data_IF_131411274305
#
_entry.id   IF_131411274305
#
_cell.length_a   1.000
_cell.length_b   1.000
_cell.length_c   1.000
_cell.angle_alpha   90.00
_cell.angle_beta   90.00
_cell.angle_gamma   90.00
#
_symmetry.space_group_name_H-M   'P 1'
#
loop_
_entity.id
_entity.type
_entity.pdbx_description
1 polymer ?
#
# COMPACT_ATOMS: atom_id res chain seq x y z
N UNK A 1 85.90 8.62 -22.15
CA UNK A 1 86.46 6.90 -22.70
C UNK A 1 85.04 6.37 -23.18
N UNK A 2 84.48 5.97 -24.38
CA UNK A 2 83.90 4.62 -24.89
C UNK A 2 82.99 4.01 -24.08
N UNK A 3 81.66 3.87 -24.63
CA UNK A 3 81.37 3.39 -25.55
C UNK A 3 80.89 1.81 -24.61
N UNK A 4 79.47 1.24 -24.35
CA UNK A 4 78.94 -0.02 -24.90
C UNK A 4 77.69 -0.30 -24.46
N UNK A 5 76.69 0.15 -25.56
CA UNK A 5 75.38 -0.82 -25.68
C UNK A 5 75.40 -1.94 -25.46
N UNK A 6 74.07 -2.72 -24.62
CA UNK A 6 73.22 -3.69 -24.30
C UNK A 6 72.15 -4.01 -24.75
N UNK A 7 71.61 -4.12 -25.63
CA UNK A 7 69.91 -3.92 -25.34
C UNK A 7 68.96 -4.94 -24.51
N UNK A 8 67.47 -4.19 -24.41
CA UNK A 8 66.44 -5.28 -24.43
C UNK A 8 65.59 -4.69 -24.58
N UNK A 9 64.86 -5.04 -26.42
CA UNK A 9 63.27 -5.38 -26.22
C UNK A 9 62.46 -5.59 -24.99
N UNK A 10 61.25 -4.89 -24.90
CA UNK A 10 60.53 -5.69 -23.95
C UNK A 10 59.06 -5.03 -24.63
N UNK A 11 58.24 -5.34 -25.76
CA UNK A 11 57.33 -5.91 -26.18
C UNK A 11 56.08 -5.98 -25.32
N UNK A 12 55.28 -4.96 -24.84
CA UNK A 12 54.54 -5.20 -23.81
C UNK A 12 53.25 -4.78 -24.94
N UNK A 13 52.36 -5.35 -25.13
CA UNK A 13 51.57 -5.52 -25.96
C UNK A 13 50.21 -4.61 -24.76
N UNK A 14 49.63 -3.49 -24.51
CA UNK A 14 48.65 -2.77 -23.72
C UNK A 14 46.95 -3.11 -24.81
N UNK A 15 46.64 -4.46 -24.76
CA UNK A 15 45.04 -4.67 -25.17
C UNK A 15 44.09 -3.93 -24.26
N UNK A 16 43.80 -2.62 -24.76
CA UNK A 16 42.85 -2.06 -23.80
C UNK A 16 41.10 -2.56 -23.93
N UNK A 17 40.94 -3.62 -22.94
CA UNK A 17 39.19 -4.13 -22.83
C UNK A 17 38.09 -3.03 -22.89
N UNK A 18 37.66 -2.58 -23.45
CA UNK A 18 36.41 -1.15 -23.30
C UNK A 18 35.46 -2.09 -22.70
N UNK A 19 35.38 -2.29 -21.59
CA UNK A 19 33.89 -2.46 -21.17
C UNK A 19 32.58 -1.35 -21.09
N UNK A 20 32.13 -1.71 -21.92
CA UNK A 20 30.61 -0.89 -22.03
C UNK A 20 30.07 -1.78 -21.36
N UNK A 21 29.27 -1.23 -20.11
CA UNK A 21 28.30 -2.09 -19.22
C UNK A 21 28.70 -1.68 -18.06
N UNK A 22 27.57 -1.27 -17.21
CA UNK A 22 26.03 -1.21 -17.46
C UNK A 22 25.56 -0.41 -16.32
N UNK A 23 24.23 -0.35 -16.34
CA UNK A 23 23.73 1.28 -16.45
C UNK A 23 23.52 0.94 -14.84
N UNK A 24 23.79 2.08 -13.91
CA UNK A 24 23.22 2.22 -12.61
C UNK A 24 21.62 2.28 -12.71
N UNK A 25 21.09 1.32 -12.52
CA UNK A 25 20.46 0.73 -12.14
C UNK A 25 19.85 0.51 -10.51
N UNK A 26 19.68 2.24 -10.26
CA UNK A 26 18.92 2.69 -9.01
C UNK A 26 17.59 1.83 -9.06
N UNK A 27 17.24 0.71 -8.97
CA UNK A 27 16.05 0.40 -8.69
C UNK A 27 15.93 0.37 -7.03
N UNK A 28 15.36 1.94 -6.87
CA UNK A 28 14.50 1.45 -4.93
C UNK A 28 13.39 0.36 -5.63
N UNK A 29 13.92 -0.47 -5.34
CA UNK A 29 12.94 -1.86 -5.09
C UNK A 29 12.19 -1.91 -3.79
N UNK A 30 11.11 -0.73 -4.27
CA UNK A 30 10.29 -0.48 -3.10
C UNK A 30 9.06 -1.54 -3.38
N UNK A 31 8.76 -2.17 -2.37
CA UNK A 31 8.25 -3.47 -2.43
C UNK A 31 6.82 -2.66 -2.35
N UNK A 32 6.08 -3.29 -2.98
CA UNK A 32 4.40 -3.02 -3.71
C UNK A 32 3.48 -2.80 -2.90
N UNK A 33 3.31 -1.75 -2.79
CA UNK A 33 1.82 -1.66 -1.45
C UNK A 33 1.16 -2.45 -1.59
N UNK A 34 0.55 -2.91 -0.38
CA UNK A 34 -0.29 -4.32 -0.08
C UNK A 34 -1.76 -3.62 -0.29
N UNK A 35 -2.60 -4.71 -1.46
CA UNK A 35 -3.60 -4.23 -1.90
C UNK A 35 -4.92 -4.02 -1.08
N UNK A 36 -5.92 -3.27 -0.85
CA UNK A 36 -7.22 -2.78 0.06
C UNK A 36 -8.49 -4.27 -0.93
N UNK A 37 -9.11 -4.84 -0.17
CA UNK A 37 -10.12 -5.59 -0.93
C UNK A 37 -11.40 -4.73 -0.26
N UNK A 38 -12.16 -4.49 -1.26
CA UNK A 38 -13.50 -3.73 -1.16
C UNK A 38 -14.74 -4.78 -0.75
N UNK A 39 -15.59 -4.40 0.33
CA UNK A 39 -16.77 -5.68 0.41
C UNK A 39 -18.23 -4.84 1.05
N UNK A 40 -18.94 -4.69 0.58
CA UNK A 40 -20.22 -4.31 1.71
C UNK A 40 -20.00 -4.91 3.07
N UNK A 41 -20.81 -4.46 3.89
CA UNK A 41 -20.81 -4.55 5.17
C UNK A 41 -22.21 -4.59 5.30
N UNK A 42 -22.52 -5.75 5.72
CA UNK A 42 -24.26 -6.17 5.58
C UNK A 42 -24.75 -6.19 7.29
N UNK A 43 -23.87 -6.52 7.96
CA UNK A 43 -24.01 -6.35 9.77
C UNK A 43 -22.96 -6.01 10.12
N UNK A 44 -23.04 -5.62 11.73
CA UNK A 44 -21.48 -5.54 12.24
C UNK A 44 -22.30 -5.77 13.87
N UNK A 45 -21.84 -6.35 15.05
CA UNK A 45 -21.24 -6.49 16.17
C UNK A 45 -20.28 -6.05 16.69
N UNK A 46 -20.61 -5.02 18.15
CA UNK A 46 -19.51 -5.07 18.82
C UNK A 46 -19.06 -5.54 19.84
N UNK A 47 -17.56 -6.30 19.84
CA UNK A 47 -17.18 -7.22 21.36
C UNK A 47 -15.85 -7.73 20.96
N UNK A 48 -15.72 -8.99 21.35
CA UNK A 48 -14.10 -9.65 20.79
C UNK A 48 -14.46 -10.36 19.79
N UNK A 49 -13.57 -9.90 18.75
CA UNK A 49 -13.73 -10.86 17.46
C UNK A 49 -12.56 -12.42 17.41
N UNK A 50 -12.79 -13.27 16.94
CA UNK A 50 -11.80 -14.10 16.59
C UNK A 50 -12.27 -14.62 15.21
N UNK A 51 -12.98 -13.98 14.52
CA UNK A 51 -12.95 -14.53 13.00
C UNK A 51 -11.72 -14.42 12.49
N UNK A 52 -11.51 -15.30 11.34
CA UNK A 52 -10.18 -15.41 10.96
C UNK A 52 -10.31 -14.30 9.68
N UNK A 53 -8.94 -14.32 9.59
CA UNK A 53 -8.51 -13.34 8.82
C UNK A 53 -9.26 -14.11 6.97
N UNK A 54 -9.59 -13.05 6.38
CA UNK A 54 -10.10 -13.51 5.10
C UNK A 54 -8.93 -13.54 3.75
N UNK A 55 -9.24 -14.86 3.09
CA UNK A 55 -8.49 -15.64 2.53
C UNK A 55 -9.47 -16.07 1.06
N UNK A 56 -10.46 -15.60 0.94
CA UNK A 56 -11.44 -16.04 -0.34
C UNK A 56 -12.64 -14.36 -0.46
N UNK A 57 -12.86 -14.44 -1.49
CA UNK A 57 -13.49 -13.69 -2.25
C UNK A 57 -14.92 -13.22 -2.12
N UNK A 58 -15.60 -14.88 -1.20
CA UNK A 58 -17.11 -15.38 -1.04
C UNK A 58 -17.23 -14.79 0.55
N UNK A 59 -18.27 -14.50 0.20
CA UNK A 59 -19.20 -13.82 1.70
C UNK A 59 -18.72 -14.60 3.02
N UNK A 60 -18.37 -13.46 3.70
CA UNK A 60 -17.68 -13.77 5.13
C UNK A 60 -18.01 -13.28 6.10
N UNK A 61 -17.62 -13.32 7.36
CA UNK A 61 -17.25 -12.17 8.87
C UNK A 61 -15.66 -12.30 9.16
N UNK A 62 -15.48 -11.25 9.20
CA UNK A 62 -14.06 -10.48 9.47
C UNK A 62 -14.00 -9.66 10.49
N UNK A 63 -12.87 -9.69 11.81
CA UNK A 63 -12.80 -8.71 12.59
C UNK A 63 -11.94 -7.73 11.76
N UNK A 64 -12.57 -6.37 12.24
CA UNK A 64 -11.51 -5.14 12.73
C UNK A 64 -10.03 -5.30 13.06
N UNK A 65 -9.29 -4.36 12.42
CA UNK A 65 -7.88 -4.47 13.09
C UNK A 65 -7.57 -4.51 14.69
N UNK A 66 -8.30 -3.72 15.41
CA UNK A 66 -8.36 -3.84 16.66
C UNK A 66 -9.24 -4.93 17.46
N UNK A 67 -9.94 -5.84 16.57
CA UNK A 67 -10.50 -7.36 17.30
C UNK A 67 -11.87 -6.87 18.02
N UNK A 68 -12.24 -5.92 18.11
CA UNK A 68 -13.59 -5.62 18.91
C UNK A 68 -14.76 -5.22 17.78
N UNK A 69 -14.70 -5.38 17.48
CA UNK A 69 -15.97 -5.58 16.00
C UNK A 69 -15.79 -6.51 15.19
N UNK A 70 -17.25 -7.41 15.15
CA UNK A 70 -17.30 -8.34 14.08
C UNK A 70 -17.78 -8.03 12.30
N UNK A 71 -17.17 -7.59 11.73
CA UNK A 71 -18.46 -7.70 10.07
C UNK A 71 -18.95 -8.81 9.21
N UNK A 72 -20.42 -8.77 8.78
CA UNK A 72 -20.58 -9.59 7.99
C UNK A 72 -20.26 -9.02 6.64
N UNK A 73 -19.41 -9.32 5.63
CA UNK A 73 -19.00 -8.80 4.73
C UNK A 73 -20.10 -9.83 3.67
N UNK A 74 -20.70 -9.00 2.51
CA UNK A 74 -20.79 -9.66 1.07
C UNK A 74 -20.04 -10.12 0.46
N UNK A 75 -20.01 -10.60 -1.09
CA UNK A 75 -18.50 -10.90 -1.83
C UNK A 75 -17.44 -9.84 -2.09
N UNK A 76 -16.28 -10.43 -2.57
CA UNK A 76 -15.33 -8.66 -2.70
C UNK A 76 -15.79 -8.53 -4.18
N UNK A 77 -16.46 -6.98 -4.13
CA UNK A 77 -16.46 -6.02 -5.08
C UNK A 77 -15.31 -5.83 -5.52
N UNK A 78 -13.54 -5.66 -5.89
CA UNK A 78 -12.62 -5.60 -6.02
C UNK A 78 -11.25 -4.87 -5.26
N UNK A 79 -10.28 -5.03 -6.04
CA UNK A 79 -8.94 -4.61 -5.06
C UNK A 79 -8.91 -3.69 -5.57
N UNK A 80 -8.16 -2.55 -5.02
CA UNK A 80 -7.49 -1.60 -5.42
C UNK A 80 -6.34 -1.35 -4.40
N UNK A 81 -5.01 -1.12 -4.72
CA UNK A 81 -3.59 -0.86 -4.44
C UNK A 81 -3.22 0.94 -4.29
N UNK A 82 -2.89 1.04 -3.27
CA UNK A 82 -2.66 2.51 -3.13
C UNK A 82 -0.77 2.79 -3.73
N UNK A 83 -0.90 3.89 -4.99
CA UNK A 83 0.56 4.00 -5.27
C UNK A 83 1.29 5.16 -3.87
N UNK A 84 0.67 5.65 -3.13
CA UNK A 84 1.01 6.52 -2.19
C UNK A 84 0.15 6.44 -0.86
N UNK A 85 1.08 6.10 0.26
CA UNK A 85 0.46 6.68 1.78
C UNK A 85 1.31 7.23 2.66
N UNK A 86 0.54 8.05 3.02
CA UNK A 86 1.16 9.22 3.77
C UNK A 86 0.34 9.30 5.25
N UNK A 87 0.91 9.32 6.35
CA UNK A 87 0.36 9.31 8.00
C UNK A 87 0.69 10.78 7.78
N UNK A 88 -0.40 11.14 8.58
CA UNK A 88 -0.18 12.52 9.29
C UNK A 88 -1.27 13.11 10.08
N UNK A 89 -0.49 13.46 10.89
CA UNK A 89 -1.37 14.17 12.63
C UNK A 89 -2.72 15.77 11.36
N UNK A 90 -3.69 15.72 11.62
CA UNK A 90 -4.41 16.80 11.44
C UNK A 90 -3.70 17.98 12.82
N UNK A 91 -3.67 18.81 11.94
CA UNK A 91 -3.02 19.91 13.46
C UNK A 91 -4.23 20.46 14.26
N UNK A 92 -5.43 20.81 13.14
CA UNK A 92 -6.88 20.98 14.05
C UNK A 92 -7.41 20.32 15.00
N UNK A 93 -7.34 18.73 14.85
CA UNK A 93 -8.02 17.97 15.97
C UNK A 93 -7.20 16.86 16.84
N UNK A 94 -5.78 17.01 15.99
CA UNK A 94 -4.98 15.90 16.57
C UNK A 94 -5.22 14.47 16.17
N UNK A 95 -6.26 14.48 15.23
CA UNK A 95 -6.61 13.06 14.48
C UNK A 95 -5.31 12.56 13.55
N UNK A 96 -5.19 11.46 14.15
CA UNK A 96 -4.15 10.63 13.18
C UNK A 96 -5.38 10.20 12.03
N UNK A 97 -4.38 10.35 10.92
CA UNK A 97 -5.20 10.35 9.56
C UNK A 97 -4.37 9.49 9.06
N UNK A 98 -4.36 8.49 7.74
CA UNK A 98 -3.58 7.70 6.91
C UNK A 98 -4.71 7.89 5.49
N UNK A 99 -3.84 8.75 4.63
CA UNK A 99 -4.23 9.19 3.41
C UNK A 99 -3.44 8.11 2.40
N UNK A 100 -4.64 8.07 1.45
CA UNK A 100 -4.18 7.10 0.54
C UNK A 100 -4.31 7.76 -1.00
N UNK A 101 -3.63 7.46 -1.67
CA UNK A 101 -3.49 7.47 -3.64
C UNK A 101 -3.71 6.23 -4.05
N UNK A 102 -4.22 6.71 -4.97
CA UNK A 102 -4.53 5.09 -6.38
C UNK A 102 -4.54 6.19 -7.68
N UNK A 103 -3.97 5.02 -8.49
CA UNK A 103 -3.93 5.52 -9.78
C UNK A 103 -5.37 5.44 -10.47
N UNK A 104 -5.08 5.65 -11.55
CA UNK A 104 -6.89 5.58 -12.40
C UNK A 104 -7.12 4.80 -12.92
N UNK A 105 -6.71 3.58 -13.06
CA UNK A 105 -7.32 2.46 -12.92
C UNK A 105 -8.10 2.26 -11.64
N UNK A 106 -7.77 1.75 -10.24
CA UNK A 106 -8.16 1.86 -9.16
C UNK A 106 -9.30 2.53 -8.45
N UNK A 107 -9.19 4.18 -9.47
CA UNK A 107 -9.63 5.33 -8.98
C UNK A 107 -10.88 4.69 -9.77
N UNK A 108 -10.96 4.40 -11.00
CA UNK A 108 -12.14 3.71 -11.59
C UNK A 108 -12.97 2.40 -10.95
N UNK A 109 -12.15 1.68 -10.47
CA UNK A 109 -12.79 0.86 -9.62
C UNK A 109 -13.02 1.23 -8.21
N UNK A 110 -12.66 2.52 -7.73
CA UNK A 110 -13.20 2.90 -6.70
C UNK A 110 -14.44 3.67 -6.90
N UNK A 111 -14.76 4.39 -7.87
CA UNK A 111 -15.38 5.22 -8.36
C UNK A 111 -17.10 4.44 -8.99
N UNK A 112 -16.80 3.52 -9.38
CA UNK A 112 -17.94 2.31 -9.40
C UNK A 112 -18.17 1.79 -8.59
N UNK A 113 -17.25 0.97 -7.89
CA UNK A 113 -18.22 -0.26 -6.52
C UNK A 113 -18.69 1.52 -5.26
N UNK A 114 -17.92 2.27 -5.06
CA UNK A 114 -18.42 3.40 -4.54
C UNK A 114 -19.88 4.26 -4.32
N UNK A 115 -20.41 4.24 -6.23
CA UNK A 115 -21.46 4.51 -7.09
C UNK A 115 -22.65 3.84 -6.83
N UNK A 116 -22.23 2.43 -6.53
CA UNK A 116 -23.27 1.26 -6.56
C UNK A 116 -23.62 0.88 -5.29
N UNK A 117 -22.58 1.46 -4.16
CA UNK A 117 -22.61 1.34 -2.47
C UNK A 117 -23.42 2.76 -1.98
N UNK A 118 -23.65 3.52 -2.69
CA UNK A 118 -24.24 4.65 -2.11
C UNK A 118 -25.15 4.79 -1.05
N UNK A 119 -25.17 5.34 0.20
CA UNK A 119 -25.70 5.22 1.56
C UNK A 119 -25.68 3.78 2.40
N UNK A 120 -24.80 2.50 2.20
CA UNK A 120 -24.50 1.68 2.70
C UNK A 120 -22.85 1.67 3.07
N UNK A 121 -22.62 0.94 3.82
CA UNK A 121 -21.48 0.54 5.07
C UNK A 121 -20.40 -0.28 3.75
N UNK A 122 -19.17 0.74 3.53
CA UNK A 122 -18.30 -0.24 2.40
C UNK A 122 -17.04 -0.45 3.02
N UNK A 123 -16.57 -1.87 3.50
CA UNK A 123 -15.69 -2.07 4.21
C UNK A 123 -14.51 -2.11 3.17
N UNK A 124 -13.24 -1.44 3.77
CA UNK A 124 -11.61 -1.56 3.25
C UNK A 124 -10.98 -2.97 3.65
N UNK A 125 -10.50 -3.89 3.59
CA UNK A 125 -9.87 -4.47 4.17
C UNK A 125 -8.06 -4.80 3.92
N UNK A 126 -7.46 -4.99 4.94
CA UNK A 126 -6.17 -5.09 4.49
C UNK A 126 -5.04 -6.40 5.12
N UNK A 127 -5.02 -7.24 4.67
CA UNK A 127 -4.89 -9.05 5.26
C UNK A 127 -6.10 -9.66 5.67
N UNK A 128 -7.17 -9.10 4.89
CA UNK A 128 -8.32 -10.16 5.37
C UNK A 128 -9.22 -9.29 6.56
N UNK A 129 -8.25 -8.76 7.59
CA UNK A 129 -8.86 -7.96 8.47
C UNK A 129 -9.55 -5.88 7.79
N UNK A 130 -10.72 -5.72 8.76
CA UNK A 130 -11.16 -4.77 7.89
C UNK A 130 -10.70 -3.52 8.96
N UNK A 131 -9.95 -2.70 8.16
CA UNK A 131 -9.49 -1.43 8.64
C UNK A 131 -10.36 -0.50 8.22
N UNK A 132 -11.47 0.02 7.82
CA UNK A 132 -12.66 0.98 7.74
C UNK A 132 -13.92 0.22 7.42
N UNK A 133 -14.66 0.93 7.81
CA UNK A 133 -16.57 0.68 7.74
C UNK A 133 -17.08 1.82 7.14
N UNK A 134 -16.86 2.49 6.24
CA UNK A 134 -17.38 3.55 6.40
C UNK A 134 -18.93 4.04 5.78
N UNK A 135 -19.61 4.70 6.10
CA UNK A 135 -21.36 4.97 4.96
C UNK A 135 -20.62 5.70 3.68
N UNK A 136 -20.95 5.03 2.42
CA UNK A 136 -20.53 5.81 1.72
C UNK A 136 -21.22 6.79 0.99
N UNK A 137 -21.46 8.05 0.92
CA UNK A 137 -21.93 9.51 0.89
C UNK A 137 -22.36 9.70 -0.62
N UNK A 138 -21.35 9.45 -1.26
CA UNK A 138 -20.89 9.92 -2.96
C UNK A 138 -19.68 8.93 -3.44
N UNK A 139 -19.62 8.82 -5.16
CA UNK A 139 -18.64 8.20 -5.24
C UNK A 139 -17.22 8.98 -4.92
N UNK A 140 -16.09 8.50 -5.12
CA UNK A 140 -14.88 8.25 -4.87
C UNK A 140 -14.13 8.72 -6.51
N UNK A 141 -14.37 9.68 -6.88
CA UNK A 141 -13.83 9.83 -8.68
C UNK A 141 -12.38 10.45 -8.44
N UNK A 142 -11.88 10.32 -7.29
CA UNK A 142 -10.20 11.60 -6.95
C UNK A 142 -9.49 11.00 -6.84
N UNK A 143 -9.39 9.42 -6.48
CA UNK A 143 -8.30 8.65 -6.22
C UNK A 143 -7.34 8.83 -4.83
N UNK A 144 -8.37 10.06 -4.20
CA UNK A 144 -7.97 10.08 -2.65
C UNK A 144 -9.08 9.45 -1.28
N UNK A 145 -8.12 8.99 -0.48
CA UNK A 145 -8.95 7.90 0.16
C UNK A 145 -8.18 8.94 1.98
N UNK A 146 -9.08 8.72 2.80
CA UNK A 146 -8.98 8.97 3.95
C UNK A 146 -8.77 8.45 4.75
N UNK A 147 -8.20 7.16 5.59
CA UNK A 147 -8.63 6.45 6.70
C UNK A 147 -8.77 7.09 8.00
N UNK A 148 -9.85 7.65 8.52
CA UNK A 148 -9.90 7.78 10.10
C UNK A 148 -10.03 6.75 11.32
N UNK A 149 -9.08 6.56 11.61
CA UNK A 149 -8.53 5.03 12.50
C UNK A 149 -8.90 5.74 13.65
N UNK A 150 -9.38 5.04 14.42
CA UNK A 150 -9.98 5.25 16.01
C UNK A 150 -8.61 5.42 17.14
N UNK A 151 -7.67 5.05 16.99
CA UNK A 151 -6.41 5.48 17.84
C UNK A 151 -5.14 5.64 16.62
N UNK A 152 -4.29 6.26 17.71
CA UNK A 152 -2.90 6.68 16.70
C UNK A 152 -1.90 5.24 16.87
N UNK A 153 -2.32 4.50 17.62
CA UNK A 153 -1.07 2.99 17.32
C UNK A 153 -1.63 2.36 16.70
N UNK A 154 -2.94 2.23 16.27
CA UNK A 154 -3.93 1.66 14.94
C UNK A 154 -3.52 2.77 13.79
N UNK A 155 -3.44 3.62 13.98
CA UNK A 155 -2.85 4.05 12.29
C UNK A 155 -1.11 3.87 12.09
N UNK A 156 -0.41 3.94 13.31
CA UNK A 156 0.83 3.69 13.02
C UNK A 156 1.16 2.13 12.39
N UNK A 157 -0.11 1.14 12.80
CA UNK A 157 0.38 -0.14 12.52
C UNK A 157 -0.22 -0.29 10.98
N UNK A 158 -1.58 0.19 10.70
CA UNK A 158 -2.09 0.26 9.42
C UNK A 158 -0.92 0.98 8.61
N UNK A 159 -0.54 2.35 8.68
CA UNK A 159 0.48 2.95 8.15
C UNK A 159 1.88 2.23 7.85
N UNK A 160 2.13 1.63 8.73
CA UNK A 160 3.46 0.79 8.29
C UNK A 160 3.06 -0.50 7.50
N UNK A 161 1.92 -0.81 7.79
CA UNK A 161 1.72 -2.18 7.35
C UNK A 161 1.38 -1.91 5.57
N UNK A 162 0.58 -0.70 5.55
CA UNK A 162 0.34 -0.38 3.63
C UNK A 162 1.92 0.16 3.27
N UNK A 163 3.23 0.22 3.68
CA UNK A 163 4.44 1.03 3.54
C UNK A 163 4.33 2.12 3.37
N UNK A 164 3.74 2.68 4.56
CA UNK A 164 3.79 4.56 4.46
C UNK A 164 5.18 5.45 4.28
N UNK A 165 5.52 6.07 3.67
CA UNK A 165 7.02 6.66 3.61
C UNK A 165 6.75 7.61 4.99
N UNK A 166 7.91 6.95 6.14
CA UNK A 166 8.21 8.04 6.91
C UNK A 166 8.79 9.29 6.19
N UNK A 167 7.66 9.91 6.17
CA UNK A 167 8.74 11.61 5.53
C UNK A 167 9.18 11.95 7.28
N UNK A 168 10.27 12.50 7.26
CA UNK A 168 11.12 13.01 8.48
C UNK A 168 10.50 14.00 9.07
#
# INVERSE_FOLDING_TARGET
MRSRSVARLAVLAVVATTFSGCGADGGDDASPMPPLQLRLVTSSAEGPCSAPALTSDSAASACDWAGTTTYELGESLGVVTPTSVVRSTDQGSEQVVVALEFDDADTGTLGDVTRDAQQQHLAMLLDGRVVSAAVVMSPITTGHVQLALGTEPEADQIAARLGASTTP
#
